data_IF_084475967032
#
_entry.id   IF_084475967032
#
_cell.length_a   1.000
_cell.length_b   1.000
_cell.length_c   1.000
_cell.angle_alpha   90.00
_cell.angle_beta   90.00
_cell.angle_gamma   90.00
#
_symmetry.space_group_name_H-M   'P 1'
#
loop_
_entity.id
_entity.type
_entity.pdbx_description
1 polymer ?
#
# COMPACT_ATOMS: atom_id res chain seq x y z
N UNK A 1 -21.85 69.48 -3.72
CA UNK A 1 -22.28 67.86 -4.14
C UNK A 1 -21.06 67.17 -4.29
N UNK A 2 -21.12 66.41 -3.61
CA UNK A 2 -19.87 65.28 -3.78
C UNK A 2 -19.17 64.45 -4.71
N UNK A 3 -17.54 64.96 -4.84
CA UNK A 3 -16.98 64.14 -5.44
C UNK A 3 -16.60 62.70 -5.20
N UNK A 4 -17.28 61.77 -5.50
CA UNK A 4 -17.22 60.53 -5.71
C UNK A 4 -16.15 59.82 -6.71
N UNK A 5 -15.01 60.05 -6.58
CA UNK A 5 -13.50 59.09 -7.09
C UNK A 5 -13.60 58.11 -6.57
N UNK A 6 -14.28 57.29 -7.74
CA UNK A 6 -14.22 55.58 -7.56
C UNK A 6 -12.99 55.21 -7.91
N UNK A 7 -11.54 55.06 -6.84
CA UNK A 7 -10.99 54.72 -6.96
C UNK A 7 -10.91 52.91 -7.06
N UNK A 8 -10.81 52.65 -8.22
CA UNK A 8 -10.51 51.43 -8.75
C UNK A 8 -9.43 50.94 -8.29
N UNK A 9 -9.63 49.90 -6.98
CA UNK A 9 -8.39 49.18 -6.37
C UNK A 9 -8.11 48.29 -7.67
N UNK A 10 -6.58 49.07 -8.69
CA UNK A 10 -5.68 47.99 -9.74
C UNK A 10 -5.25 46.98 -8.49
N UNK A 11 -5.61 45.85 -8.58
CA UNK A 11 -4.99 44.72 -8.30
C UNK A 11 -4.08 44.22 -9.50
N UNK A 12 -2.64 44.40 -8.69
CA UNK A 12 -1.22 44.30 -9.21
C UNK A 12 -1.31 43.22 -9.29
N UNK A 13 -1.25 42.13 -10.57
CA UNK A 13 -1.03 40.70 -10.40
C UNK A 13 0.45 40.71 -10.95
N UNK A 14 1.39 40.42 -9.83
CA UNK A 14 3.11 39.79 -9.84
C UNK A 14 3.08 39.43 -10.74
N UNK A 15 4.18 39.45 -12.10
CA UNK A 15 4.13 38.30 -12.81
C UNK A 15 5.55 38.10 -13.07
N UNK A 16 5.98 37.63 -11.62
CA UNK A 16 7.14 36.60 -10.96
C UNK A 16 6.61 36.38 -9.28
N UNK A 17 7.47 35.23 -8.91
CA UNK A 17 7.36 34.72 -8.00
C UNK A 17 7.94 35.38 -6.60
N UNK A 18 6.79 35.88 -5.56
CA UNK A 18 7.83 36.77 -4.43
C UNK A 18 8.31 35.41 -3.52
N UNK A 19 9.47 35.67 -2.81
CA UNK A 19 10.24 35.12 -1.90
C UNK A 19 8.74 34.26 -0.91
N UNK A 20 8.54 33.81 -0.42
CA UNK A 20 7.43 32.68 0.38
C UNK A 20 7.99 32.80 1.69
N UNK A 21 7.64 33.00 2.77
CA UNK A 21 8.02 32.63 3.70
C UNK A 21 8.02 30.90 4.68
N UNK A 22 8.09 29.96 3.86
CA UNK A 22 7.85 28.85 3.73
C UNK A 22 9.16 27.98 4.44
N UNK A 23 9.49 26.91 5.18
CA UNK A 23 10.23 26.35 5.12
C UNK A 23 10.05 25.38 3.91
N UNK A 24 11.43 24.90 3.09
CA UNK A 24 11.48 24.20 2.02
C UNK A 24 11.51 22.72 2.28
N UNK A 25 10.67 22.35 1.03
CA UNK A 25 10.95 20.68 1.18
C UNK A 25 11.49 20.29 1.01
N UNK A 26 12.24 19.36 1.57
CA UNK A 26 13.15 18.43 1.33
C UNK A 26 12.89 16.86 1.03
N UNK A 27 11.88 16.63 1.22
CA UNK A 27 10.95 14.76 1.24
C UNK A 27 12.27 14.21 1.82
N UNK A 28 12.41 14.41 2.75
CA UNK A 28 13.28 13.55 3.71
C UNK A 28 12.25 12.52 4.78
N UNK A 29 11.59 12.43 4.94
CA UNK A 29 10.08 11.53 5.58
C UNK A 29 10.27 12.45 7.01
N UNK A 30 10.36 13.54 7.10
CA UNK A 30 9.93 14.26 8.31
C UNK A 30 8.87 15.01 8.15
N UNK A 31 8.35 15.43 6.87
CA UNK A 31 7.57 16.72 6.02
C UNK A 31 6.77 15.80 5.25
N UNK A 32 5.33 16.24 5.35
CA UNK A 32 3.92 15.52 5.02
C UNK A 32 3.81 16.61 3.64
N UNK A 33 4.06 16.34 2.32
CA UNK A 33 3.85 17.26 1.22
C UNK A 33 2.33 17.68 1.51
N UNK A 34 1.11 16.78 1.65
CA UNK A 34 0.12 17.40 1.84
C UNK A 34 -0.30 18.70 2.72
N UNK A 35 0.18 18.76 4.04
CA UNK A 35 0.55 19.76 4.91
C UNK A 35 1.32 20.95 4.12
N UNK A 36 2.32 20.40 3.63
CA UNK A 36 3.50 21.69 2.84
C UNK A 36 2.48 22.47 1.80
N UNK A 37 2.18 22.12 1.44
CA UNK A 37 1.71 22.26 -0.21
C UNK A 37 0.24 23.01 0.41
N UNK A 38 -0.41 22.68 1.18
CA UNK A 38 -1.36 23.59 2.51
C UNK A 38 -0.75 25.16 2.80
N UNK A 39 0.25 24.92 3.20
CA UNK A 39 0.86 26.31 3.97
C UNK A 39 1.60 26.72 2.85
N UNK A 40 2.08 26.23 1.39
CA UNK A 40 2.63 27.04 0.29
C UNK A 40 1.16 27.74 -0.44
N UNK A 41 0.32 27.24 -0.60
CA UNK A 41 -1.14 28.17 -1.07
C UNK A 41 -1.48 28.89 -0.21
N UNK A 42 -1.11 29.27 0.96
CA UNK A 42 -1.70 30.19 2.14
C UNK A 42 -0.63 31.27 1.50
N UNK A 43 0.36 31.01 1.43
CA UNK A 43 1.56 32.31 1.06
C UNK A 43 1.37 33.02 -0.62
N UNK A 44 1.07 31.74 -1.49
CA UNK A 44 0.01 32.68 -2.37
C UNK A 44 -1.31 33.48 -2.42
N UNK A 45 -1.94 32.93 -1.67
CA UNK A 45 -2.77 33.78 -1.17
C UNK A 45 -3.03 35.02 -0.68
N UNK A 46 -2.00 35.04 0.41
CA UNK A 46 -1.33 35.91 1.55
C UNK A 46 -0.36 36.98 0.14
N UNK A 47 0.00 36.63 -0.96
CA UNK A 47 1.19 37.67 -1.78
C UNK A 47 -0.53 37.55 -3.29
N UNK A 48 -1.86 37.65 -3.00
CA UNK A 48 -2.34 38.16 -3.52
C UNK A 48 -2.62 37.21 -5.08
N UNK A 49 -1.76 35.94 -5.28
CA UNK A 49 -1.48 35.00 -6.29
C UNK A 49 -3.00 33.60 -5.86
N UNK A 50 -3.40 33.38 -7.15
CA UNK A 50 -3.89 32.37 -7.13
C UNK A 50 -4.13 31.05 -8.10
N UNK A 51 -3.48 30.50 -7.42
CA UNK A 51 -2.81 28.51 -8.29
C UNK A 51 -3.86 28.67 -9.62
N UNK A 52 -5.16 28.85 -9.19
CA UNK A 52 -5.84 28.26 -10.64
C UNK A 52 -5.80 29.40 -11.84
N UNK A 53 -5.35 30.18 -11.51
CA UNK A 53 -5.22 31.67 -12.36
C UNK A 53 -3.54 32.17 -13.19
N UNK A 54 -3.13 31.36 -12.27
CA UNK A 54 -1.31 31.13 -12.67
C UNK A 54 -0.63 29.43 -12.35
N UNK A 55 -1.07 28.92 -13.43
CA UNK A 55 -0.61 27.72 -13.31
C UNK A 55 0.56 27.33 -13.58
N UNK A 56 1.46 28.53 -14.50
CA UNK A 56 2.47 28.63 -14.87
C UNK A 56 3.73 28.85 -13.54
N UNK A 57 3.35 30.00 -12.51
CA UNK A 57 3.88 30.44 -12.05
C UNK A 57 3.50 29.41 -10.34
N UNK A 58 2.60 28.30 -10.45
CA UNK A 58 2.46 26.68 -9.58
C UNK A 58 3.33 25.99 -10.03
N UNK A 59 3.66 25.60 -11.24
CA UNK A 59 4.75 24.89 -11.92
C UNK A 59 6.02 24.88 -11.35
N UNK A 60 6.20 26.23 -11.68
CA UNK A 60 7.61 27.18 -11.20
C UNK A 60 7.78 26.94 -10.01
N UNK A 61 6.63 27.64 -9.10
CA UNK A 61 7.20 27.47 -7.35
C UNK A 61 7.58 26.24 -7.36
N UNK A 62 7.00 25.32 -7.06
CA UNK A 62 7.22 23.89 -6.54
C UNK A 62 8.83 23.61 -6.59
N UNK A 63 9.83 23.29 -8.09
CA UNK A 63 10.86 23.22 -7.80
C UNK A 63 11.55 24.05 -6.90
N UNK A 64 11.79 25.75 -7.29
CA UNK A 64 11.80 26.19 -6.55
C UNK A 64 12.06 26.15 -4.38
N UNK A 65 10.67 25.85 -4.19
CA UNK A 65 10.92 25.54 -2.67
C UNK A 65 10.86 24.40 -2.38
N UNK A 66 11.54 23.10 -3.44
CA UNK A 66 11.65 22.30 -3.05
C UNK A 66 12.91 21.73 -2.91
N UNK A 67 13.92 21.22 -2.01
CA UNK A 67 15.27 20.57 -1.74
C UNK A 67 16.01 19.16 -1.74
N UNK A 68 16.93 18.99 -2.02
CA UNK A 68 17.20 17.45 -1.40
C UNK A 68 16.24 16.52 -2.24
N UNK A 69 16.23 15.67 -1.42
CA UNK A 69 15.37 14.27 -2.20
C UNK A 69 14.21 14.82 -2.59
N UNK A 70 13.51 16.00 -2.34
CA UNK A 70 12.17 16.46 -2.96
C UNK A 70 12.92 16.88 -4.90
N UNK A 71 13.62 17.63 -4.59
CA UNK A 71 14.51 18.19 -6.11
C UNK A 71 14.55 17.03 -6.60
N UNK A 72 15.93 16.14 -6.38
CA UNK A 72 16.30 15.24 -7.04
C UNK A 72 15.09 14.40 -7.79
N UNK A 73 14.18 14.29 -6.68
CA UNK A 73 13.18 13.20 -7.48
C UNK A 73 11.90 14.23 -8.60
N UNK A 74 12.18 15.61 -8.32
CA UNK A 74 11.29 16.09 -9.60
C UNK A 74 12.28 16.33 -10.67
N UNK A 75 13.98 16.50 -10.75
CA UNK A 75 14.93 16.37 -12.09
C UNK A 75 14.62 14.71 -12.54
N UNK A 76 14.76 13.69 -11.40
CA UNK A 76 14.83 12.49 -12.41
C UNK A 76 13.96 11.68 -12.79
N UNK A 77 12.26 12.26 -12.80
CA UNK A 77 11.35 11.72 -12.86
C UNK A 77 10.62 12.31 -14.80
N UNK A 78 10.84 12.14 -15.53
CA UNK A 78 10.99 12.66 -16.81
C UNK A 78 9.55 13.40 -17.66
N UNK A 79 8.59 13.18 -16.97
CA UNK A 79 7.42 13.79 -17.41
C UNK A 79 6.75 14.78 -16.24
N UNK A 80 7.06 14.83 -15.07
CA UNK A 80 7.43 15.88 -13.91
C UNK A 80 8.37 17.13 -14.48
N UNK A 81 9.48 16.31 -14.74
CA UNK A 81 10.51 17.43 -15.09
C UNK A 81 10.91 18.23 -16.81
N UNK A 82 9.97 17.41 -17.56
CA UNK A 82 9.49 18.27 -18.97
C UNK A 82 8.29 19.28 -18.00
N UNK A 83 7.22 19.39 -17.43
CA UNK A 83 6.37 19.95 -16.93
C UNK A 83 7.07 21.49 -16.39
N UNK A 84 8.25 20.92 -15.35
CA UNK A 84 8.86 22.19 -15.21
C UNK A 84 9.75 22.75 -16.15
N UNK A 85 10.40 22.36 -16.74
CA UNK A 85 10.90 23.06 -17.55
C UNK A 85 10.21 23.93 -18.61
N UNK A 86 9.20 23.06 -18.89
CA UNK A 86 8.17 24.38 -20.11
C UNK A 86 6.97 24.31 -19.21
N UNK A 87 7.14 25.40 -17.87
CA UNK A 87 6.22 25.68 -16.93
C UNK A 87 5.75 26.72 -17.49
N UNK A 88 6.18 27.68 -18.26
CA UNK A 88 5.40 29.18 -19.22
C UNK A 88 3.98 28.32 -20.11
N UNK A 89 4.02 27.27 -20.60
CA UNK A 89 2.86 26.55 -21.33
C UNK A 89 2.03 25.62 -20.48
N UNK A 90 2.38 25.19 -19.15
CA UNK A 90 1.74 24.71 -18.42
C UNK A 90 0.40 25.04 -18.39
N UNK A 91 -0.56 23.84 -18.23
CA UNK A 91 -2.10 23.53 -18.09
C UNK A 91 -2.25 23.44 -17.19
N UNK A 92 -3.53 23.84 -16.06
CA UNK A 92 -4.01 23.23 -15.22
C UNK A 92 -3.83 22.05 -14.55
N UNK A 93 -4.16 21.10 -15.70
CA UNK A 93 -3.97 19.66 -15.78
C UNK A 93 -2.20 19.00 -15.41
N UNK A 94 -1.36 19.79 -15.74
CA UNK A 94 0.13 19.43 -15.66
C UNK A 94 0.55 19.89 -13.75
N UNK A 95 -0.76 21.04 -13.60
CA UNK A 95 -0.17 21.72 -12.08
C UNK A 95 -1.10 20.43 -11.40
N UNK A 96 -2.20 20.05 -11.74
CA UNK A 96 -2.78 19.27 -10.94
C UNK A 96 -2.22 17.68 -10.42
N UNK A 97 -1.65 17.76 -11.93
CA UNK A 97 -0.48 16.14 -11.92
C UNK A 97 0.19 15.99 -11.29
N UNK A 98 1.20 17.22 -11.04
CA UNK A 98 2.57 17.68 -10.21
C UNK A 98 2.26 17.72 -8.92
N UNK A 99 0.88 18.49 -8.62
CA UNK A 99 0.39 18.54 -7.23
C UNK A 99 0.24 16.97 -6.30
N UNK A 100 -0.26 16.17 -6.95
CA UNK A 100 -1.12 14.91 -6.67
C UNK A 100 0.47 13.40 -6.82
N UNK A 101 1.07 14.05 -8.31
CA UNK A 101 2.69 13.15 -7.68
C UNK A 101 3.07 13.71 -6.62
N UNK A 102 3.95 14.58 -5.77
CA UNK A 102 3.89 14.92 -4.84
C UNK A 102 3.48 14.40 -3.20
N UNK A 103 2.03 14.74 -3.57
CA UNK A 103 1.54 14.36 -2.39
C UNK A 103 1.53 12.52 -2.39
N UNK A 104 1.54 11.61 -3.75
CA UNK A 104 1.64 10.71 -3.49
C UNK A 104 2.83 10.05 -2.87
N UNK A 105 4.03 10.53 -3.96
CA UNK A 105 5.33 10.27 -3.50
C UNK A 105 5.81 10.42 -2.02
N UNK A 106 5.42 11.60 -1.34
CA UNK A 106 5.89 12.43 -0.30
C UNK A 106 4.90 12.08 0.81
N UNK A 107 3.87 11.15 0.90
CA UNK A 107 3.00 11.09 1.64
C UNK A 107 3.06 10.65 3.06
N UNK A 108 3.47 11.61 4.29
CA UNK A 108 3.71 11.43 5.55
C UNK A 108 2.71 10.74 6.46
N UNK A 109 2.13 9.38 5.41
CA UNK A 109 1.31 8.36 6.71
C UNK A 109 1.66 7.86 7.50
N UNK A 110 1.38 8.39 8.62
CA UNK A 110 1.37 7.94 9.99
C UNK A 110 2.28 6.14 9.92
N UNK A 111 3.35 6.47 9.87
CA UNK A 111 4.50 5.24 9.54
C UNK A 111 4.29 4.46 11.09
N UNK A 112 3.33 3.89 11.44
CA UNK A 112 3.93 2.97 12.38
C UNK A 112 4.59 1.89 11.65
N UNK A 113 5.50 2.02 12.59
CA UNK A 113 7.18 1.45 12.57
C UNK A 113 7.31 0.35 11.47
N UNK A 114 7.99 0.44 10.17
CA UNK A 114 7.88 -0.82 9.27
C UNK A 114 8.67 0.29 8.02
N UNK A 115 9.75 0.78 7.72
CA UNK A 115 10.10 0.76 6.57
C UNK A 115 10.98 0.02 6.06
N UNK A 116 10.18 -0.85 6.12
CA UNK A 116 10.18 -2.19 4.76
C UNK A 116 9.35 -1.92 3.65
N UNK A 117 10.15 -2.30 2.51
CA UNK A 117 9.14 -2.43 1.61
C UNK A 117 8.06 -3.59 1.49
N UNK A 118 6.92 -3.40 0.88
CA UNK A 118 5.85 -4.29 1.06
C UNK A 118 6.56 -5.97 0.42
N UNK A 119 7.88 -5.45 -0.49
CA UNK A 119 8.33 -6.66 -1.26
C UNK A 119 9.10 -7.25 0.16
N UNK A 120 9.75 -6.79 0.62
CA UNK A 120 10.68 -7.29 1.82
C UNK A 120 10.07 -7.66 3.20
N UNK A 121 8.87 -7.08 3.28
CA UNK A 121 7.72 -7.61 4.31
C UNK A 121 7.09 -9.48 4.03
N UNK A 122 6.65 -9.33 2.45
CA UNK A 122 6.28 -10.63 1.76
C UNK A 122 7.42 -11.20 2.10
N UNK A 123 8.35 -11.13 1.78
CA UNK A 123 9.66 -12.08 2.12
C UNK A 123 10.07 -12.91 3.55
N UNK A 124 9.60 -12.33 4.06
CA UNK A 124 9.85 -12.81 5.57
C UNK A 124 8.50 -12.99 5.87
N UNK A 125 7.39 -12.65 5.89
CA UNK A 125 5.11 -13.57 5.74
C UNK A 125 5.34 -15.39 6.14
N UNK A 126 4.95 -15.31 7.86
CA UNK A 126 5.37 -16.71 8.02
C UNK A 126 4.45 -16.66 9.11
N UNK A 127 3.87 -17.69 9.11
CA UNK A 127 3.16 -18.03 10.81
C UNK A 127 4.36 -18.07 11.67
N UNK A 128 4.00 -17.13 12.54
CA UNK A 128 4.79 -17.60 13.64
C UNK A 128 4.50 -18.80 14.72
N UNK A 129 5.47 -19.69 15.26
CA UNK A 129 5.63 -20.58 16.42
C UNK A 129 4.18 -20.39 17.23
N UNK A 130 3.21 -21.39 16.86
CA UNK A 130 2.35 -21.34 18.08
C UNK A 130 0.89 -20.11 17.43
N UNK A 131 0.89 -19.36 16.36
CA UNK A 131 0.27 -18.84 15.97
C UNK A 131 -1.49 -19.53 15.26
N UNK A 132 -2.26 -19.22 15.83
CA UNK A 132 -3.83 -19.52 15.23
C UNK A 132 -3.67 -19.77 13.77
N UNK A 133 -4.25 -20.62 12.96
CA UNK A 133 -4.32 -20.33 11.22
C UNK A 133 -5.15 -19.40 11.14
N UNK A 134 -6.50 -19.13 11.90
CA UNK A 134 -7.74 -17.73 11.56
C UNK A 134 -6.68 -16.20 11.86
N UNK A 135 -5.67 -16.17 12.98
CA UNK A 135 -4.89 -15.14 12.84
C UNK A 135 -3.47 -15.01 12.28
N UNK A 136 -2.87 -15.72 11.57
CA UNK A 136 -2.50 -16.08 10.51
C UNK A 136 -3.03 -15.18 9.64
N UNK A 137 -4.27 -15.83 9.02
CA UNK A 137 -4.85 -15.36 8.05
C UNK A 137 -5.20 -13.93 8.41
N UNK A 138 -6.06 -13.42 9.57
CA UNK A 138 -5.92 -11.72 9.89
C UNK A 138 -4.69 -11.25 9.60
N UNK A 139 -3.47 -11.84 9.80
CA UNK A 139 -2.60 -10.64 9.32
C UNK A 139 -2.21 -10.56 8.58
N UNK A 140 -2.68 -11.67 7.24
CA UNK A 140 -2.31 -11.66 5.85
C UNK A 140 -3.71 -10.25 5.29
N UNK A 141 -4.51 -10.68 5.59
CA UNK A 141 -5.83 -9.37 5.20
C UNK A 141 -5.21 -8.15 5.94
N UNK A 142 -4.74 -7.69 6.73
CA UNK A 142 -4.37 -6.82 7.51
C UNK A 142 -2.95 -6.23 6.76
N UNK A 143 -2.32 -7.03 5.95
CA UNK A 143 -1.04 -6.43 4.85
C UNK A 143 -1.64 -6.20 3.80
N UNK A 144 -3.05 -6.75 2.75
CA UNK A 144 -3.51 -6.25 2.01
C UNK A 144 -4.07 -4.79 2.36
N UNK A 145 -4.52 -4.67 3.25
CA UNK A 145 -5.13 -3.24 3.32
C UNK A 145 -3.85 -2.26 4.02
N UNK A 146 -2.87 -3.01 4.16
CA UNK A 146 -1.74 -2.20 4.64
C UNK A 146 -1.13 -1.37 3.51
N UNK A 147 -1.30 -2.05 2.49
CA UNK A 147 -0.59 -1.75 0.97
C UNK A 147 -1.85 -1.32 0.04
N UNK A 148 -2.90 -1.49 0.55
CA UNK A 148 -4.06 -0.71 -0.08
C UNK A 148 -4.20 -1.57 -1.27
N UNK A 149 -4.62 -2.78 -1.66
CA UNK A 149 -4.40 -3.89 -2.36
C UNK A 149 -5.70 -4.77 -1.88
N UNK A 150 -6.69 -5.03 -2.82
CA UNK A 150 -7.99 -5.51 -2.23
C UNK A 150 -7.64 -7.08 -2.62
N UNK A 151 -8.40 -7.70 -2.34
CA UNK A 151 -8.60 -9.53 -2.15
C UNK A 151 -9.54 -9.75 -3.46
N UNK A 152 -8.81 -10.56 -4.08
CA UNK A 152 -10.12 -11.12 -5.13
C UNK A 152 -11.78 -11.82 -5.28
N UNK A 153 -12.50 -11.12 -5.60
CA UNK A 153 -14.24 -11.48 -4.99
C UNK A 153 -14.29 -10.47 -3.80
N UNK A 154 -13.86 -9.97 -3.10
CA UNK A 154 -14.69 -8.85 -2.00
C UNK A 154 -15.89 -8.02 -3.02
N UNK A 155 -16.64 -7.81 -2.40
CA UNK A 155 -17.81 -7.47 -2.74
C UNK A 155 -17.69 -5.73 -2.71
N UNK A 156 -16.63 -5.36 -2.52
CA UNK A 156 -16.04 -3.55 -2.76
C UNK A 156 -16.17 -3.45 -4.61
N UNK A 157 -16.60 -2.23 -4.67
CA UNK A 157 -17.49 -2.13 -6.16
C UNK A 157 -16.01 -1.76 -7.54
N UNK A 158 -14.42 -1.89 -6.87
CA UNK A 158 -13.29 -2.51 -7.68
C UNK A 158 -13.20 -3.15 -8.70
N UNK A 159 -14.08 -3.13 -9.68
CA UNK A 159 -14.43 -4.29 -10.73
C UNK A 159 -12.90 -4.78 -11.72
N UNK A 160 -11.94 -4.47 -11.16
CA UNK A 160 -10.35 -4.99 -11.41
C UNK A 160 -9.22 -4.63 -10.95
N UNK A 161 -8.55 -5.67 -10.03
CA UNK A 161 -7.39 -5.14 -10.04
C UNK A 161 -6.35 -4.96 -10.76
N UNK A 162 -5.44 -3.58 -10.66
CA UNK A 162 -4.37 -3.61 -11.73
C UNK A 162 -3.32 -5.02 -11.73
N UNK A 163 -2.72 -4.57 -12.63
CA UNK A 163 -0.86 -5.79 -12.51
C UNK A 163 -0.26 -5.77 -11.90
N UNK A 164 -0.11 -4.21 -10.88
CA UNK A 164 0.90 -4.35 -9.69
C UNK A 164 -0.21 -5.07 -8.38
N UNK A 165 -1.42 -4.38 -8.29
CA UNK A 165 -2.35 -4.94 -7.08
C UNK A 165 -1.96 -6.94 -7.44
N UNK A 166 -2.40 -7.06 -8.31
CA UNK A 166 -2.54 -8.36 -8.80
C UNK A 166 -1.47 -9.40 -8.73
N UNK A 167 -0.07 -8.69 -8.83
CA UNK A 167 1.52 -9.19 -8.80
C UNK A 167 1.25 -9.17 -7.08
N UNK A 168 1.51 -8.28 -6.52
CA UNK A 168 1.32 -8.42 -5.22
C UNK A 168 0.21 -9.20 -3.91
N UNK A 169 -1.31 -9.15 -4.30
CA UNK A 169 -1.70 -10.38 -4.40
C UNK A 169 -1.03 -11.73 -4.37
N UNK A 170 -0.91 -11.88 -5.56
CA UNK A 170 -0.21 -13.51 -6.34
C UNK A 170 0.84 -13.91 -4.78
N UNK A 171 1.83 -12.29 -5.14
CA UNK A 171 3.19 -13.02 -3.98
C UNK A 171 2.48 -13.05 -2.69
N UNK A 172 1.39 -12.62 -1.90
CA UNK A 172 0.92 -12.55 -0.33
C UNK A 172 0.37 -13.90 -0.35
N UNK A 173 -0.23 -14.19 -1.58
CA UNK A 173 -0.56 -16.02 -1.65
C UNK A 173 0.49 -17.37 -1.30
N UNK A 174 1.52 -16.46 -2.49
CA UNK A 174 2.41 -17.62 -2.32
C UNK A 174 3.00 -17.95 -0.83
N UNK A 175 3.31 -16.82 -0.37
CA UNK A 175 3.74 -16.62 0.81
C UNK A 175 3.34 -16.73 2.08
N UNK A 176 1.87 -16.53 2.03
CA UNK A 176 1.36 -17.22 2.89
C UNK A 176 1.01 -18.24 2.90
N UNK A 177 0.51 -19.05 1.60
CA UNK A 177 1.18 -20.94 1.74
C UNK A 177 2.52 -21.68 2.17
N UNK A 178 3.02 -21.22 1.78
CA UNK A 178 4.80 -20.96 1.97
C UNK A 178 5.23 -21.30 3.20
N UNK A 179 4.57 -20.30 3.98
CA UNK A 179 4.81 -19.53 5.40
C UNK A 179 4.27 -20.56 6.29
N UNK A 180 3.34 -21.14 6.08
CA UNK A 180 2.54 -21.98 7.34
C UNK A 180 3.38 -23.13 7.95
N UNK A 181 3.48 -22.99 9.42
CA UNK A 181 4.01 -23.21 10.41
C UNK A 181 4.43 -25.03 9.63
N UNK A 182 3.53 -25.75 9.70
CA UNK A 182 3.14 -27.15 9.83
C UNK A 182 3.67 -27.76 8.48
N UNK A 183 4.61 -28.43 8.07
CA UNK A 183 5.04 -28.72 6.98
C UNK A 183 3.76 -29.68 6.29
N UNK A 184 3.44 -30.38 6.66
CA UNK A 184 2.44 -31.33 6.16
C UNK A 184 1.50 -30.55 6.41
N UNK A 185 0.21 -29.63 6.59
CA UNK A 185 -0.51 -29.24 6.24
C UNK A 185 0.08 -28.30 5.13
N UNK A 186 1.41 -27.50 4.58
CA UNK A 186 2.00 -26.93 3.76
C UNK A 186 1.61 -27.64 2.56
N UNK A 187 2.32 -28.93 2.18
CA UNK A 187 2.28 -29.51 1.32
C UNK A 187 1.09 -30.00 0.71
N UNK A 188 0.32 -30.69 1.93
CA UNK A 188 -1.53 -31.39 0.97
C UNK A 188 -2.13 -29.74 1.12
N UNK A 189 -2.00 -28.51 0.88
CA UNK A 189 -2.43 -27.05 1.06
C UNK A 189 -2.18 -26.99 -0.57
N UNK A 190 -0.51 -27.00 -0.86
CA UNK A 190 -0.24 -26.91 -2.22
C UNK A 190 -0.41 -28.13 -3.06
N UNK A 191 -0.86 -29.28 -3.07
CA UNK A 191 -1.32 -30.56 -3.70
C UNK A 191 -3.21 -30.14 -4.23
N UNK A 192 -3.50 -29.42 -3.02
CA UNK A 192 -4.46 -28.62 -3.44
C UNK A 192 -4.95 -27.64 -4.46
N UNK A 193 -3.96 -27.40 -4.61
CA UNK A 193 -3.71 -25.72 -5.46
C UNK A 193 -3.87 -24.60 -4.84
N UNK A 194 -3.78 -24.43 -3.37
CA UNK A 194 -3.58 -23.13 -2.74
C UNK A 194 -2.90 -22.41 -3.50
N UNK A 195 -1.91 -22.15 -3.96
CA UNK A 195 -1.04 -20.56 -4.41
C UNK A 195 -1.21 -20.78 -5.67
N UNK A 196 -2.83 -20.85 -6.60
CA UNK A 196 -3.26 -20.25 -7.80
C UNK A 196 -4.70 -20.05 -7.64
N UNK A 197 -5.57 -19.85 -6.72
CA UNK A 197 -6.66 -19.71 -6.38
C UNK A 197 -6.94 -18.18 -6.94
N UNK A 198 -5.49 -17.19 -6.86
CA UNK A 198 -6.08 -15.88 -6.95
C UNK A 198 -6.65 -15.26 -5.97
N UNK A 199 -7.02 -16.13 -4.52
CA UNK A 199 -7.84 -14.94 -3.75
C UNK A 199 -7.26 -15.83 -2.61
N UNK A 200 -7.13 -14.71 -1.67
CA UNK A 200 -6.27 -14.46 -0.49
C UNK A 200 -7.64 -15.71 0.66
N UNK A 201 -9.35 -15.24 0.75
CA UNK A 201 -9.90 -16.48 1.01
C UNK A 201 -10.22 -17.63 0.48
N UNK A 202 -10.22 -18.08 -0.80
CA UNK A 202 -10.21 -18.86 -1.33
C UNK A 202 -9.06 -19.90 -0.95
N UNK A 203 -7.83 -19.22 -0.55
CA UNK A 203 -6.63 -19.75 -0.43
C UNK A 203 -6.60 -20.29 1.41
N UNK A 204 -7.42 -20.18 1.84
CA UNK A 204 -7.78 -19.68 3.43
C UNK A 204 -8.36 -21.00 3.54
N UNK A 205 -9.59 -20.82 2.87
CA UNK A 205 -10.48 -22.30 2.96
C UNK A 205 -9.82 -23.13 2.28
N UNK A 206 -9.23 -23.42 1.55
CA UNK A 206 -8.25 -24.56 1.04
C UNK A 206 -7.21 -25.31 2.50
N UNK A 207 -6.65 -24.11 2.39
CA UNK A 207 -5.72 -24.29 3.95
C UNK A 207 -6.35 -25.18 5.50
N UNK A 208 -7.57 -24.85 5.31
CA UNK A 208 -8.18 -25.21 6.30
C UNK A 208 -9.22 -26.12 6.15
N UNK A 209 -9.31 -26.60 5.17
CA UNK A 209 -10.13 -27.65 4.68
C UNK A 209 -8.80 -29.16 4.91
N UNK A 210 -7.83 -28.60 4.13
CA UNK A 210 -6.37 -29.48 4.36
C UNK A 210 -6.24 -30.10 5.79
N UNK A 211 -5.99 -28.64 6.69
CA UNK A 211 -6.03 -29.26 8.14
C UNK A 211 -7.49 -30.02 8.69
N UNK A 212 -8.06 -29.83 8.17
CA UNK A 212 -9.44 -30.57 8.96
C UNK A 212 -9.11 -32.24 8.67
N UNK A 213 -8.92 -31.98 6.97
CA UNK A 213 -8.52 -33.57 6.53
C UNK A 213 -6.99 -34.65 6.91
N UNK A 214 -6.18 -33.88 7.32
CA UNK A 214 -5.21 -34.37 7.97
C UNK A 214 -5.64 -34.39 9.54
N UNK A 215 -6.04 -33.69 10.36
CA UNK A 215 -6.48 -34.22 11.59
C UNK A 215 -7.71 -35.28 11.43
N UNK A 216 -8.62 -35.59 10.59
CA UNK A 216 -8.99 -36.98 10.18
C UNK A 216 -8.27 -38.08 9.80
N UNK A 217 -7.46 -38.12 9.06
CA UNK A 217 -6.26 -38.94 9.28
C UNK A 217 -5.68 -39.44 10.26
N UNK A 218 -5.17 -38.43 11.25
CA UNK A 218 -4.46 -38.85 12.32
C UNK A 218 -5.33 -39.47 13.23
N UNK A 219 -7.00 -38.98 13.26
CA UNK A 219 -7.43 -39.94 14.41
C UNK A 219 -7.95 -40.75 13.97
N UNK A 220 -8.14 -41.16 12.41
CA UNK A 220 -8.16 -42.72 12.14
C UNK A 220 -7.25 -43.94 12.12
N UNK A 221 -6.05 -43.24 12.53
CA UNK A 221 -4.68 -43.92 12.36
C UNK A 221 -4.36 -44.02 13.66
N UNK A 222 -4.59 -43.34 14.55
CA UNK A 222 -4.64 -43.88 15.92
C UNK A 222 -5.78 -44.68 16.68
N UNK A 223 -6.79 -44.82 16.04
CA UNK A 223 -8.07 -45.50 16.42
C UNK A 223 -7.66 -47.01 15.73
N UNK A 224 -6.85 -47.21 14.64
CA UNK A 224 -6.73 -48.21 13.81
C UNK A 224 -5.36 -48.92 14.76
N UNK A 225 -4.37 -48.08 15.03
CA UNK A 225 -3.28 -48.56 16.36
C UNK A 225 -4.04 -49.47 17.45
N UNK A 226 -4.84 -48.02 18.02
CA UNK A 226 -5.39 -48.75 19.22
C UNK A 226 -6.43 -50.16 19.10
N UNK A 227 -6.71 -50.47 18.03
CA UNK A 227 -7.66 -51.64 17.84
C UNK A 227 -6.52 -52.76 17.37
N UNK A 228 -5.27 -52.60 16.59
CA UNK A 228 -4.48 -53.43 16.64
C UNK A 228 -4.22 -54.05 17.87
N UNK A 229 -3.61 -53.17 18.36
CA UNK A 229 -2.98 -53.32 19.95
C UNK A 229 -4.04 -54.47 20.64
N UNK A 230 -5.58 -53.96 20.69
CA UNK A 230 -6.67 -54.63 21.69
C UNK A 230 -6.10 -56.31 21.07
N UNK A 231 -6.65 -56.00 19.65
CA UNK A 231 -6.38 -57.52 18.81
C UNK A 231 -5.45 -58.29 19.61
N UNK A 232 -4.22 -58.11 18.98
CA UNK A 232 -2.99 -58.26 19.93
C UNK A 232 -2.88 -59.10 21.22
N UNK A 233 -3.37 -58.10 22.35
CA UNK A 233 -3.37 -58.78 23.13
C UNK A 233 -4.65 -59.48 23.98
N UNK A 234 -5.80 -59.50 23.29
CA UNK A 234 -6.79 -60.63 22.91
C UNK A 234 -6.32 -62.12 22.59
N UNK A 235 -5.25 -62.13 21.21
CA UNK A 235 -4.59 -63.00 20.39
C UNK A 235 -3.76 -63.79 21.33
N UNK A 236 -2.92 -62.95 22.64
CA UNK A 236 -1.40 -63.42 23.72
C UNK A 236 -2.80 -64.39 24.94
N UNK A 237 -3.72 -63.77 25.06
CA UNK A 237 -4.60 -64.43 26.11
C UNK A 237 -5.20 -65.25 25.51
N UNK A 238 -5.28 -65.61 24.46
CA UNK A 238 -5.75 -67.27 23.56
C UNK A 238 -4.99 -68.21 23.31
N UNK A 239 -3.64 -67.98 23.56
CA UNK A 239 -2.69 -68.76 23.29
C UNK A 239 -2.51 -70.02 24.42
N UNK A 240 -2.61 -71.43 24.08
CA UNK A 240 -2.79 -72.53 25.26
C UNK A 240 -1.38 -72.27 25.98
#
# INVERSE_FOLDING_TARGET
>A
MSEHRSQGLEVIYLDYLPKFKIEKFHGNNTQDARRWLIDLKVEFRDHKLKVLAETNLWVEVLPRETDEEAAKWMDSTTHIKRNIDNFEEAKAGDASYLEQALKDKFSLVAQTESSKSAIKMLAEFSQMKMEPLPDFYKRATAFLRLVNVSDRGSNNSRSTLSSAEDMVLNMLIKAFVSGLEDQELRHNAISRGATSTGSLLKTYEIVTESRRALDEIQKQLAQQTAQQKAEAFDEIYRAP
#
